data_IF_594817928408
#
_entry.id   IF_594817928408
#
_cell.length_a   1.000
_cell.length_b   1.000
_cell.length_c   1.000
_cell.angle_alpha   90.00
_cell.angle_beta   90.00
_cell.angle_gamma   90.00
#
_symmetry.space_group_name_H-M   'P 1'
#
loop_
_entity.id
_entity.type
_entity.pdbx_description
1 polymer ?
#
# COMPACT_ATOMS: atom_id res chain seq x y z
N UNK A 1 18.22 -23.70 -6.10
CA UNK A 1 18.97 -22.22 -5.62
C UNK A 1 17.90 -21.65 -5.99
N UNK A 2 16.55 -20.99 -5.40
CA UNK A 2 15.61 -20.05 -6.01
C UNK A 2 16.24 -18.74 -5.38
N UNK A 3 16.53 -17.75 -6.45
CA UNK A 3 16.90 -16.49 -6.24
C UNK A 3 15.71 -15.99 -5.76
N UNK A 4 15.25 -15.49 -4.41
CA UNK A 4 14.31 -15.17 -3.98
C UNK A 4 14.07 -13.67 -4.26
N UNK A 5 13.48 -13.40 -5.16
CA UNK A 5 13.16 -11.91 -6.25
C UNK A 5 12.26 -11.32 -5.30
N UNK A 6 13.20 -10.25 -4.55
CA UNK A 6 12.72 -9.19 -2.98
C UNK A 6 11.07 -8.23 -3.96
N UNK A 7 10.45 -8.95 -4.37
CA UNK A 7 9.32 -7.88 -4.19
C UNK A 7 9.20 -7.58 -6.17
N UNK A 8 8.67 -8.40 -6.92
CA UNK A 8 8.23 -8.16 -8.82
C UNK A 8 8.06 -6.55 -9.12
N UNK A 9 8.62 -6.66 -10.09
CA UNK A 9 8.23 -5.41 -10.77
C UNK A 9 6.64 -5.60 -10.99
N UNK A 10 6.00 -6.28 -11.30
CA UNK A 10 4.92 -6.47 -11.36
C UNK A 10 4.04 -6.13 -10.62
N UNK A 11 4.66 -6.32 -9.32
CA UNK A 11 3.43 -5.83 -8.39
C UNK A 11 3.89 -4.78 -7.59
N UNK A 12 4.95 -4.00 -8.44
CA UNK A 12 5.01 -2.37 -7.53
C UNK A 12 4.20 -1.70 -8.98
N UNK A 13 3.73 -0.48 -8.22
CA UNK A 13 3.11 0.75 -8.41
C UNK A 13 4.68 1.58 -8.40
N UNK A 14 4.57 2.32 -10.05
CA UNK A 14 5.68 3.50 -10.00
C UNK A 14 5.48 4.43 -10.73
N UNK A 15 5.92 5.66 -10.85
CA UNK A 15 5.56 6.86 -12.11
C UNK A 15 4.87 7.63 -11.61
N UNK A 16 4.70 9.10 -11.70
CA UNK A 16 4.25 10.13 -10.96
C UNK A 16 2.60 9.70 -11.84
N UNK A 17 2.62 9.82 -12.91
CA UNK A 17 1.01 9.92 -13.57
C UNK A 17 0.32 8.16 -13.03
N UNK A 18 0.61 7.35 -12.50
CA UNK A 18 0.46 6.00 -11.80
C UNK A 18 -0.37 6.52 -10.30
N UNK A 19 0.78 7.29 -9.64
CA UNK A 19 0.35 7.90 -8.37
C UNK A 19 -0.85 8.93 -8.49
N UNK A 20 -0.71 9.69 -9.50
CA UNK A 20 -2.19 10.53 -9.71
C UNK A 20 -3.14 9.90 -9.63
N UNK A 21 -3.16 9.22 -10.47
CA UNK A 21 -4.62 8.10 -10.89
C UNK A 21 -5.13 7.52 -9.26
N UNK A 22 -4.20 7.26 -8.80
CA UNK A 22 -4.26 6.04 -7.44
C UNK A 22 -5.18 7.97 -6.66
N UNK A 23 -4.47 8.50 -5.72
CA UNK A 23 -4.95 10.08 -5.42
C UNK A 23 -5.94 10.46 -5.65
N UNK A 24 -5.96 10.32 -7.50
CA UNK A 24 -7.35 11.46 -8.26
C UNK A 24 -8.47 10.46 -7.89
N UNK A 25 -8.51 8.99 -7.77
CA UNK A 25 -9.80 8.01 -7.45
C UNK A 25 -10.56 8.61 -6.11
N UNK A 26 -9.70 8.96 -5.01
CA UNK A 26 -10.20 9.30 -3.89
C UNK A 26 -10.60 8.26 -2.80
N UNK A 27 -10.66 7.23 -3.66
CA UNK A 27 -11.32 6.41 -2.48
C UNK A 27 -10.12 5.50 -1.25
N UNK A 28 -9.93 5.94 -0.03
CA UNK A 28 -9.00 5.65 0.62
C UNK A 28 -9.48 5.35 1.82
N UNK A 29 -8.53 4.92 2.88
CA UNK A 29 -9.11 4.28 4.27
C UNK A 29 -7.90 4.54 5.20
N UNK A 30 -7.92 4.55 6.60
CA UNK A 30 -6.78 4.92 7.42
C UNK A 30 -6.87 4.32 8.64
N UNK A 31 -5.73 4.11 9.39
CA UNK A 31 -6.00 3.47 10.88
C UNK A 31 -4.71 4.40 11.24
N UNK A 32 -4.37 4.31 12.83
CA UNK A 32 -3.52 4.54 13.82
C UNK A 32 -2.05 4.62 12.83
N UNK A 33 -1.83 3.62 12.23
CA UNK A 33 -0.57 3.08 11.51
C UNK A 33 -0.36 4.11 9.99
N UNK A 34 -1.40 3.27 9.10
CA UNK A 34 -1.28 3.39 7.87
C UNK A 34 -2.52 4.14 7.24
N UNK A 35 -2.53 4.67 6.23
CA UNK A 35 -3.62 5.38 5.04
C UNK A 35 -3.03 4.84 3.88
N UNK A 36 -4.69 4.29 3.53
CA UNK A 36 -4.18 3.41 2.19
C UNK A 36 -5.18 3.92 1.08
N UNK A 37 -4.68 4.34 -0.20
CA UNK A 37 -5.41 4.91 -1.12
C UNK A 37 -5.46 3.29 -1.79
N UNK A 38 -6.93 3.46 -2.71
CA UNK A 38 -7.07 2.05 -3.52
C UNK A 38 -7.62 2.75 -4.66
N UNK A 39 -7.77 1.94 -5.71
CA UNK A 39 -7.86 2.54 -7.12
C UNK A 39 -7.88 0.93 -8.28
N UNK A 40 -9.26 0.39 -8.47
CA UNK A 40 -9.40 -0.73 -9.23
C UNK A 40 -8.02 -1.10 -10.54
N UNK A 41 -7.69 -1.28 -10.39
CA UNK A 41 -6.61 -1.64 -11.70
C UNK A 41 -6.91 -3.30 -12.61
N UNK A 42 -6.55 -3.14 -13.87
CA UNK A 42 -7.03 -4.54 -14.85
C UNK A 42 -5.90 -5.51 -15.14
N UNK A 43 -5.63 -5.77 -13.86
CA UNK A 43 -4.48 -7.02 -13.18
C UNK A 43 -5.11 -8.05 -12.41
N UNK A 44 -4.86 -9.18 -12.20
CA UNK A 44 -5.35 -10.41 -11.12
C UNK A 44 -4.73 -10.28 -10.17
N UNK A 45 -3.78 -9.21 -9.46
CA UNK A 45 -3.22 -8.76 -8.47
C UNK A 45 -3.06 -7.51 -8.04
N UNK A 46 -2.72 -7.36 -6.86
CA UNK A 46 -2.50 -5.92 -6.25
C UNK A 46 -1.03 -5.27 -7.04
N UNK A 47 -1.12 -4.10 -6.78
CA UNK A 47 0.11 -3.17 -7.62
C UNK A 47 0.51 -2.24 -5.77
N UNK A 48 1.57 -2.72 -5.05
CA UNK A 48 2.33 -1.24 -3.97
C UNK A 48 2.57 0.09 -4.46
N UNK A 49 2.09 0.74 -4.27
CA UNK A 49 3.23 2.22 -4.22
C UNK A 49 2.98 2.59 -2.60
N UNK A 50 4.30 3.37 -2.53
CA UNK A 50 4.13 4.10 -1.13
C UNK A 50 5.09 5.39 -1.22
N UNK A 51 4.11 6.05 -0.46
CA UNK A 51 4.61 7.87 -0.38
C UNK A 51 4.62 7.58 0.92
N UNK A 52 6.27 8.19 1.01
CA UNK A 52 6.86 8.41 2.13
C UNK A 52 7.99 9.59 2.08
N UNK A 53 7.41 10.44 2.60
CA UNK A 53 7.70 11.83 2.77
C UNK A 53 8.95 12.28 3.44
N UNK A 54 9.40 13.16 3.58
CA UNK A 54 10.54 14.15 4.16
C UNK A 54 10.64 14.63 6.10
N UNK A 55 8.51 14.11 5.92
CA UNK A 55 8.19 14.62 7.75
C UNK A 55 7.94 13.60 8.40
N UNK A 56 8.37 11.99 7.70
CA UNK A 56 8.88 10.70 8.31
C UNK A 56 9.95 10.57 8.74
N UNK A 57 10.72 11.55 9.13
CA UNK A 57 12.29 11.56 8.97
C UNK A 57 13.51 11.44 7.98
N UNK A 58 14.64 11.01 8.47
CA UNK A 58 15.93 10.68 7.81
C UNK A 58 15.85 10.03 6.91
N UNK A 59 16.90 9.45 6.04
CA UNK A 59 16.76 8.31 4.75
C UNK A 59 16.52 7.07 5.75
N UNK A 60 17.27 6.83 6.23
CA UNK A 60 17.54 5.52 7.36
C UNK A 60 15.83 5.01 7.95
N UNK A 61 15.15 6.11 8.76
CA UNK A 61 13.98 5.95 9.11
C UNK A 61 13.16 5.58 8.09
N UNK A 62 12.80 5.85 7.01
CA UNK A 62 12.15 6.12 5.65
C UNK A 62 12.46 4.90 5.08
N UNK A 63 13.74 4.70 4.76
CA UNK A 63 14.12 3.02 4.06
C UNK A 63 13.26 2.30 5.07
N UNK A 64 13.57 1.88 6.40
CA UNK A 64 13.08 1.13 7.39
C UNK A 64 12.01 1.56 7.05
N UNK A 65 10.58 2.35 6.80
CA UNK A 65 9.48 1.87 6.91
C UNK A 65 9.26 1.50 5.49
N UNK A 66 9.78 1.66 4.43
CA UNK A 66 9.39 0.83 2.80
C UNK A 66 9.53 -0.36 3.17
N UNK A 67 10.62 -1.06 4.05
CA UNK A 67 11.13 -2.55 3.94
C UNK A 67 9.76 -2.51 4.95
N UNK A 68 9.30 -2.68 5.65
CA UNK A 68 8.41 -2.72 6.75
C UNK A 68 6.94 -3.08 5.74
N UNK A 69 6.88 -2.13 5.24
CA UNK A 69 5.33 -2.23 4.43
C UNK A 69 6.05 -2.93 3.22
N UNK A 70 6.91 -2.87 2.41
CA UNK A 70 6.94 -3.91 1.26
C UNK A 70 6.87 -5.49 1.77
N UNK A 71 8.00 -5.43 3.12
CA UNK A 71 7.52 -6.97 3.95
C UNK A 71 5.70 -7.74 4.27
N UNK A 72 5.61 -6.64 4.61
CA UNK A 72 3.95 -6.67 5.39
C UNK A 72 3.47 -7.16 4.01
N UNK A 73 2.94 -6.35 2.76
CA UNK A 73 2.47 -6.40 1.77
C UNK A 73 2.75 -7.98 0.74
N UNK A 74 4.37 -8.61 1.23
CA UNK A 74 4.64 -9.84 0.58
C UNK A 74 4.66 -11.12 1.46
N UNK A 75 3.66 -10.78 2.94
CA UNK A 75 3.32 -11.77 3.53
C UNK A 75 1.91 -11.99 3.77
N UNK A 76 1.38 -11.00 3.30
CA UNK A 76 -0.34 -10.77 3.20
C UNK A 76 -0.72 -10.69 1.86
N UNK A 77 0.37 -10.79 1.03
CA UNK A 77 -0.35 -10.85 -0.41
C UNK A 77 -1.38 -11.68 -0.91
N UNK A 78 -1.78 -12.93 -0.29
CA UNK A 78 -3.22 -13.61 -0.66
C UNK A 78 -4.20 -12.74 -0.10
N UNK A 79 -4.08 -11.92 0.97
CA UNK A 79 -5.20 -11.61 1.52
C UNK A 79 -5.41 -10.32 1.38
N UNK A 80 -4.59 -9.74 0.29
CA UNK A 80 -5.31 -8.43 -0.50
C UNK A 80 -5.86 -8.21 -1.12
N UNK A 81 -6.59 -7.57 -1.54
CA UNK A 81 -7.60 -7.38 -2.79
C UNK A 81 -6.95 -7.55 -4.22
N UNK A 82 -6.79 -8.27 -4.80
CA UNK A 82 -7.03 -8.29 -6.34
C UNK A 82 -7.16 -7.38 -6.97
N UNK A 83 -6.91 -7.21 -8.21
CA UNK A 83 -7.30 -6.18 -9.11
C UNK A 83 -7.29 -4.74 -8.52
N UNK A 84 -6.55 -4.31 -7.71
CA UNK A 84 -5.88 -2.90 -6.73
C UNK A 84 -4.91 -2.23 -7.14
N UNK A 85 -4.88 -1.33 -7.48
CA UNK A 85 -3.11 -0.37 -7.29
C UNK A 85 -3.82 0.35 -5.49
N UNK A 86 -2.78 0.00 -4.53
CA UNK A 86 -2.37 0.20 -3.43
C UNK A 86 -1.53 0.86 -2.97
N UNK A 87 -1.87 2.70 -2.63
CA UNK A 87 -0.57 3.48 -2.28
C UNK A 87 -0.56 3.96 -0.90
N UNK A 88 0.50 2.89 0.08
CA UNK A 88 0.08 2.89 1.35
C UNK A 88 1.07 4.82 1.70
N UNK A 89 0.41 5.09 2.93
CA UNK A 89 1.51 6.23 3.93
C UNK A 89 1.36 5.80 5.36
N UNK A 90 2.16 6.21 5.42
CA UNK A 90 2.67 5.61 7.23
C UNK A 90 2.36 6.83 8.16
N UNK A 91 1.74 6.94 8.95
CA UNK A 91 1.42 8.19 9.68
C UNK A 91 2.59 8.52 10.26
N UNK A 92 3.03 9.70 10.16
CA UNK A 92 3.91 10.68 11.07
C UNK A 92 4.19 10.20 12.60
N UNK A 93 5.05 10.15 13.37
CA UNK A 93 5.21 9.93 14.66
C UNK A 93 4.42 8.73 15.34
N UNK A 94 4.26 7.92 14.73
CA UNK A 94 4.09 6.65 14.96
C UNK A 94 5.78 5.36 14.50
N UNK A 95 5.39 4.83 15.52
CA UNK A 95 5.90 2.93 15.98
C UNK A 95 5.83 2.13 14.73
N UNK A 96 5.95 2.39 13.34
CA UNK A 96 5.67 0.91 12.53
C UNK A 96 6.57 -0.33 12.73
N UNK A 97 5.64 -1.69 13.23
CA UNK A 97 6.48 -2.49 13.02
C UNK A 97 6.14 -3.87 12.28
N UNK A 98 6.77 -4.79 11.93
CA UNK A 98 6.23 -5.65 11.10
C UNK A 98 5.18 -6.49 11.05
N UNK A 99 4.59 -6.44 12.42
CA UNK A 99 3.64 -7.69 12.87
C UNK A 99 2.19 -5.96 13.13
N UNK A 100 2.28 -5.00 13.34
CA UNK A 100 0.86 -3.47 12.90
C UNK A 100 1.34 -3.50 11.39
N UNK A 101 2.15 -3.41 10.80
CA UNK A 101 2.01 -3.29 9.28
C UNK A 101 1.73 -4.35 8.75
N UNK A 102 1.75 -5.37 8.69
CA UNK A 102 0.53 -6.72 8.34
C UNK A 102 -0.69 -6.38 9.10
N UNK A 103 -0.91 -6.31 10.08
CA UNK A 103 -2.24 -6.34 10.40
C UNK A 103 -2.78 -5.01 9.40
N UNK A 104 -2.23 -4.05 9.90
CA UNK A 104 -2.77 -2.53 9.02
C UNK A 104 -3.08 -2.66 7.74
N UNK A 105 -2.39 -3.71 7.23
CA UNK A 105 -2.19 -3.07 5.65
C UNK A 105 -3.68 -3.92 5.08
N UNK A 106 -3.69 -4.96 5.85
CA UNK A 106 -5.19 -6.13 5.33
C UNK A 106 -6.30 -5.05 5.67
N UNK A 107 -6.25 -5.24 6.83
CA UNK A 107 -7.79 -4.58 7.52
C UNK A 107 -7.83 -2.69 6.70
N UNK A 108 -6.90 -1.94 6.11
CA UNK A 108 -7.01 -0.77 5.74
C UNK A 108 -7.20 -0.88 3.49
N UNK A 109 -6.74 -1.89 3.03
CA UNK A 109 -6.87 -2.34 2.08
C UNK A 109 -8.48 -2.63 1.66
N UNK A 110 -9.15 -3.19 2.74
CA UNK A 110 -10.07 -3.93 2.42
C UNK A 110 -11.30 -2.82 2.78
N UNK A 111 -10.91 -1.92 3.58
CA UNK A 111 -12.16 -0.98 3.92
C UNK A 111 -12.00 0.41 2.82
N UNK A 112 -10.25 0.28 2.25
CA UNK A 112 -10.24 1.41 1.19
C UNK A 112 -10.90 0.75 -0.42
N UNK A 113 -10.73 -0.73 -0.57
CA UNK A 113 -11.51 -1.20 -1.79
C UNK A 113 -12.74 -0.89 -1.40
N UNK A 114 -13.30 -1.37 -0.20
CA UNK A 114 -15.01 -1.32 -0.21
C UNK A 114 -15.64 0.16 -0.61
N UNK A 115 -15.01 0.69 0.14
CA UNK A 115 -15.13 2.33 -0.53
C UNK A 115 -15.04 2.91 -1.99
N UNK A 116 -14.15 2.12 -2.59
CA UNK A 116 -13.85 2.42 -4.39
C UNK A 116 -15.10 1.54 -5.00
N UNK A 117 -15.30 0.17 -4.45
CA UNK A 117 -16.58 -0.16 -5.13
C UNK A 117 -17.90 0.04 -4.57
N UNK A 118 -18.32 0.49 -3.83
CA UNK A 118 -19.30 1.56 -3.22
C UNK A 118 -20.00 2.84 -4.23
N UNK A 119 -18.75 3.47 -4.75
CA UNK A 119 -18.65 4.72 -5.56
C UNK A 119 -18.50 4.25 -6.94
N UNK A 120 -18.34 3.09 -7.38
CA UNK A 120 -18.49 2.53 -9.14
C UNK A 120 -19.92 2.08 -8.96
N UNK A 121 -21.04 1.55 -8.04
CA UNK A 121 -22.51 1.35 -8.09
C UNK A 121 -23.21 2.57 -8.26
N UNK A 122 -23.04 3.52 -7.69
CA UNK A 122 -23.67 4.69 -7.92
C UNK A 122 -23.53 5.90 -9.00
#
# INVERSE_FOLDING_TARGET
MTRTNPFPRSRRLSGRKAFARVFGGRHSAGNRFLVVYALPNELDHPRLGMSVGRRQGNAVARNRLKRLIREAFRLEGDRLPDGYDLVCIPRVGVELTLENARRSIVSVSERAVTRANASRKA
#
